data_IF_881909294800
#
_entry.id   IF_881909294800
#
_cell.length_a   1.000
_cell.length_b   1.000
_cell.length_c   1.000
_cell.angle_alpha   90.00
_cell.angle_beta   90.00
_cell.angle_gamma   90.00
#
_symmetry.space_group_name_H-M   'P 1'
#
loop_
_entity.id
_entity.type
_entity.pdbx_description
1 polymer ?
#
# COMPACT_ATOMS: atom_id res chain seq x y z
N UNK A 1 12.20 7.80 -64.64
CA UNK A 1 13.25 7.42 -63.26
C UNK A 1 13.37 8.49 -62.23
N UNK A 2 13.14 7.67 -61.02
CA UNK A 2 13.09 8.63 -59.72
C UNK A 2 11.23 9.12 -59.34
N UNK A 3 11.11 7.97 -58.71
CA UNK A 3 9.86 8.05 -57.51
C UNK A 3 10.91 9.33 -56.53
N UNK A 4 10.08 10.53 -55.50
CA UNK A 4 11.00 11.05 -54.15
C UNK A 4 9.38 10.64 -53.82
N UNK A 5 8.93 9.64 -52.78
CA UNK A 5 7.86 9.85 -51.71
C UNK A 5 8.04 10.40 -50.62
N UNK A 6 8.07 11.50 -50.27
CA UNK A 6 8.34 11.80 -49.00
C UNK A 6 7.75 11.31 -47.80
N UNK A 7 7.94 10.26 -47.38
CA UNK A 7 7.33 9.55 -46.28
C UNK A 7 7.33 10.09 -44.66
N UNK A 8 6.23 10.90 -44.55
CA UNK A 8 5.90 11.48 -42.91
C UNK A 8 6.12 10.46 -42.04
N UNK A 9 7.33 10.01 -41.38
CA UNK A 9 6.92 9.30 -40.19
C UNK A 9 6.02 9.73 -39.20
N UNK A 10 4.83 9.37 -39.27
CA UNK A 10 3.75 9.23 -37.96
C UNK A 10 4.07 8.32 -37.13
N UNK A 11 5.16 9.20 -36.23
CA UNK A 11 5.07 8.10 -34.79
C UNK A 11 3.82 7.95 -33.90
N UNK A 12 2.49 6.79 -34.70
CA UNK A 12 2.14 5.87 -33.96
C UNK A 12 2.65 5.55 -32.34
N UNK A 13 2.76 6.45 -31.40
CA UNK A 13 2.21 5.62 -29.70
C UNK A 13 0.99 5.10 -29.60
N UNK A 14 1.93 3.89 -29.61
CA UNK A 14 0.98 2.18 -29.39
C UNK A 14 0.66 2.90 -28.02
N UNK A 15 -0.62 3.45 -27.48
CA UNK A 15 -1.09 3.01 -26.09
C UNK A 15 -2.12 1.71 -26.31
N UNK A 16 -1.05 0.85 -25.75
CA UNK A 16 -1.45 -0.10 -24.82
C UNK A 16 -2.88 -0.08 -23.88
N UNK A 17 -3.94 -0.08 -24.10
CA UNK A 17 -4.79 0.37 -23.02
C UNK A 17 -4.78 -1.37 -22.78
N UNK A 18 -4.08 -2.31 -21.26
CA UNK A 18 -4.24 -3.10 -20.76
C UNK A 18 -5.29 -3.12 -20.04
N UNK A 19 -6.44 -4.08 -20.00
CA UNK A 19 -7.34 -4.49 -19.32
C UNK A 19 -7.10 -3.96 -17.91
N UNK A 20 -7.98 -3.20 -16.72
CA UNK A 20 -7.68 -3.45 -15.51
C UNK A 20 -8.34 -4.54 -15.32
N UNK A 21 -7.92 -5.40 -14.73
CA UNK A 21 -8.02 -6.71 -14.05
C UNK A 21 -7.84 -6.09 -12.54
N UNK A 22 -8.49 -5.48 -11.63
CA UNK A 22 -8.76 -5.55 -10.17
C UNK A 22 -8.25 -7.25 -10.14
N UNK A 23 -6.76 -7.33 -9.66
CA UNK A 23 -6.46 -8.66 -9.61
C UNK A 23 -6.11 -8.29 -7.81
N UNK A 24 -6.56 -9.10 -7.01
CA UNK A 24 -6.34 -10.07 -5.82
C UNK A 24 -4.90 -10.32 -5.92
N UNK A 25 -3.84 -9.56 -5.18
CA UNK A 25 -2.46 -9.98 -5.19
C UNK A 25 -1.49 -8.54 -5.44
N UNK A 26 -1.81 -7.02 -5.45
CA UNK A 26 -1.23 -5.92 -5.65
C UNK A 26 -0.16 -5.60 -4.69
N UNK A 27 1.17 -5.33 -4.30
CA UNK A 27 1.68 -5.46 -3.43
C UNK A 27 1.67 -3.72 -3.24
N UNK A 28 1.59 -2.85 -2.36
CA UNK A 28 0.77 -1.24 -2.39
C UNK A 28 2.20 -0.70 -1.99
N UNK A 29 3.41 -1.63 -1.58
CA UNK A 29 4.78 -1.25 -1.51
C UNK A 29 5.79 -0.57 -3.05
N UNK A 30 5.72 -1.96 -3.55
CA UNK A 30 6.30 -1.73 -4.66
C UNK A 30 5.25 -1.70 -5.91
N UNK A 31 4.46 -1.92 -6.06
CA UNK A 31 3.54 -1.07 -7.17
C UNK A 31 3.19 0.13 -6.94
N UNK A 32 2.85 0.40 -6.17
CA UNK A 32 1.81 1.80 -5.80
C UNK A 32 2.16 2.39 -4.81
N UNK A 33 4.19 2.55 -4.72
CA UNK A 33 4.88 3.61 -4.97
C UNK A 33 4.92 4.13 -3.19
N UNK A 34 4.48 3.33 -2.46
CA UNK A 34 4.41 3.30 -0.78
C UNK A 34 6.08 3.42 -0.21
N UNK A 35 6.54 4.49 0.20
CA UNK A 35 7.51 4.53 0.93
C UNK A 35 8.94 4.38 0.14
N UNK A 36 9.93 3.80 0.91
CA UNK A 36 11.28 3.44 0.20
C UNK A 36 11.37 1.78 -0.74
N UNK A 37 10.42 1.20 -0.36
CA UNK A 37 10.58 -0.02 -1.40
C UNK A 37 10.03 0.03 -2.44
N UNK A 38 9.82 0.91 -2.93
CA UNK A 38 10.07 1.30 -4.51
C UNK A 38 11.47 0.69 -5.24
N UNK A 39 12.37 0.92 -4.58
CA UNK A 39 13.66 0.41 -5.02
C UNK A 39 14.43 -0.28 -4.10
N UNK A 40 14.09 -1.96 -4.03
CA UNK A 40 14.32 -2.85 -2.59
C UNK A 40 15.95 -2.97 -3.07
N UNK A 41 16.72 -3.06 -3.82
CA UNK A 41 17.89 -3.17 -4.43
C UNK A 41 19.13 -2.04 -4.59
N UNK A 42 18.04 -0.58 -4.72
CA UNK A 42 18.98 0.35 -4.48
C UNK A 42 18.73 1.14 -3.23
N UNK A 43 19.60 1.35 -2.64
CA UNK A 43 19.57 2.25 -1.14
C UNK A 43 19.34 3.96 -1.05
N UNK A 44 20.12 4.21 -2.35
CA UNK A 44 20.18 5.47 -2.53
C UNK A 44 18.45 5.85 -3.56
N UNK A 45 18.43 5.19 -4.67
CA UNK A 45 17.26 5.60 -4.55
C UNK A 45 15.85 5.09 -3.39
N UNK A 46 16.26 4.48 -2.64
CA UNK A 46 14.92 4.02 -2.00
C UNK A 46 14.97 5.23 -0.93
N UNK A 47 15.76 5.88 -0.17
CA UNK A 47 16.32 6.89 0.61
C UNK A 47 15.43 8.00 -0.04
N UNK A 48 15.53 8.94 -1.52
CA UNK A 48 15.10 9.29 -2.28
C UNK A 48 13.50 9.48 -2.37
N UNK A 49 13.32 7.87 -2.84
CA UNK A 49 12.07 7.77 -2.46
C UNK A 49 11.11 8.25 -1.57
N UNK A 50 11.68 8.00 -0.02
CA UNK A 50 11.28 7.86 1.21
C UNK A 50 11.04 9.29 1.56
N UNK A 51 11.87 10.38 1.34
CA UNK A 51 11.88 11.73 1.30
C UNK A 51 10.30 12.40 0.10
N UNK A 52 10.71 11.72 -0.80
CA UNK A 52 9.63 12.08 -2.19
C UNK A 52 8.20 11.86 -1.79
N UNK A 53 7.84 10.36 -0.79
CA UNK A 53 6.89 9.78 -0.08
C UNK A 53 6.49 11.07 0.90
N UNK A 54 7.18 10.93 2.26
CA UNK A 54 7.31 12.09 2.95
C UNK A 54 6.80 13.45 2.63
N UNK A 55 7.21 14.13 1.42
CA UNK A 55 6.76 15.27 0.76
C UNK A 55 5.63 15.35 0.48
N UNK A 56 4.92 14.00 0.30
CA UNK A 56 3.61 13.56 -0.79
C UNK A 56 3.27 12.99 -2.41
N UNK A 57 4.87 14.12 -2.67
CA UNK A 57 5.09 14.41 -4.37
C UNK A 57 4.71 13.25 -4.88
N UNK A 58 5.20 11.76 -4.45
CA UNK A 58 5.20 10.34 -5.14
C UNK A 58 3.47 9.89 -4.62
N UNK A 59 2.92 10.38 -3.86
CA UNK A 59 0.98 9.87 -3.69
C UNK A 59 0.15 10.77 -4.76
N UNK A 60 0.77 12.09 -5.32
CA UNK A 60 -0.12 12.70 -5.94
C UNK A 60 0.19 12.10 -7.64
N UNK A 61 1.28 11.98 -7.82
CA UNK A 61 1.78 11.44 -8.83
C UNK A 61 1.00 10.17 -9.30
N UNK A 62 1.18 9.64 -8.14
CA UNK A 62 0.81 7.92 -8.08
C UNK A 62 -0.98 7.94 -8.81
N UNK A 63 -1.40 8.87 -7.74
CA UNK A 63 -2.83 9.04 -7.84
C UNK A 63 -3.68 9.68 -9.65
N UNK A 64 -2.45 10.06 -10.34
CA UNK A 64 -2.35 10.70 -11.49
C UNK A 64 -2.22 9.77 -12.51
N UNK A 65 -1.19 8.87 -12.10
CA UNK A 65 -0.68 8.02 -13.19
C UNK A 65 -1.46 6.24 -12.79
N UNK A 66 -2.04 5.92 -12.22
CA UNK A 66 -2.68 4.72 -11.87
C UNK A 66 -4.25 4.60 -11.42
N UNK A 67 -5.07 5.38 -12.05
CA UNK A 67 -6.14 5.60 -11.19
C UNK A 67 -7.31 4.45 -11.93
N UNK A 68 -6.84 3.09 -11.96
CA UNK A 68 -7.40 2.03 -11.60
C UNK A 68 -6.90 0.81 -10.82
N UNK A 69 -5.55 0.51 -10.62
CA UNK A 69 -4.47 -0.68 -10.25
C UNK A 69 -4.52 -0.38 -8.68
N UNK A 70 -4.15 1.01 -8.07
CA UNK A 70 -3.94 1.38 -6.64
C UNK A 70 -4.98 1.85 -6.17
N UNK A 71 -6.13 1.76 -6.52
CA UNK A 71 -7.58 1.58 -5.98
C UNK A 71 -7.87 0.57 -4.86
N UNK A 72 -7.98 0.61 -3.99
CA UNK A 72 -8.47 -0.72 -3.01
C UNK A 72 -8.62 -0.12 -1.77
N UNK A 73 -9.17 -1.16 -0.91
CA UNK A 73 -9.35 -0.92 0.67
C UNK A 73 -7.50 -1.33 1.22
N UNK A 74 -6.75 -2.10 0.70
CA UNK A 74 -5.71 -2.37 1.01
C UNK A 74 -4.51 -1.92 0.60
N UNK A 75 -4.22 -0.98 -0.51
CA UNK A 75 -3.92 0.02 -0.70
C UNK A 75 -3.95 1.22 0.32
N UNK A 76 -5.28 1.77 0.32
CA UNK A 76 -5.98 2.84 1.40
C UNK A 76 -5.49 2.28 2.60
N UNK A 77 -5.62 1.05 3.27
CA UNK A 77 -4.62 0.69 4.29
C UNK A 77 -2.87 1.08 4.65
N UNK A 78 -2.28 0.35 3.09
CA UNK A 78 -0.91 0.03 3.43
C UNK A 78 -0.58 2.25 3.49
N UNK A 79 -1.21 2.98 3.07
CA UNK A 79 -1.25 4.37 2.95
C UNK A 79 -1.51 5.00 4.34
N UNK A 80 -2.49 4.42 4.63
CA UNK A 80 -2.47 5.05 6.08
C UNK A 80 -1.34 4.45 7.39
N UNK A 81 -1.30 3.07 7.13
CA UNK A 81 -0.04 2.49 7.99
C UNK A 81 1.08 3.55 8.12
N UNK A 82 1.66 3.50 6.36
CA UNK A 82 2.94 4.15 6.12
C UNK A 82 2.59 5.37 6.94
N UNK A 83 1.61 6.47 6.75
CA UNK A 83 1.13 7.73 7.31
C UNK A 83 1.38 7.99 8.97
N UNK A 84 0.50 6.76 9.53
CA UNK A 84 0.45 6.71 11.19
C UNK A 84 1.01 6.00 11.47
N UNK A 85 2.23 5.29 10.57
CA UNK A 85 3.41 4.20 11.54
C UNK A 85 3.80 4.58 12.83
N UNK A 86 4.72 5.80 13.28
CA UNK A 86 4.97 6.46 14.91
C UNK A 86 3.99 6.27 15.21
N UNK A 87 2.81 6.86 15.45
CA UNK A 87 1.64 6.69 16.15
C UNK A 87 1.39 5.45 16.58
N UNK A 88 1.10 4.33 15.16
CA UNK A 88 0.61 2.86 15.66
C UNK A 88 1.62 2.40 16.57
N UNK A 89 3.14 2.59 16.14
CA UNK A 89 3.71 1.98 17.11
C UNK A 89 4.07 2.64 18.74
N UNK A 90 3.25 3.94 18.81
CA UNK A 90 3.48 4.37 20.14
C UNK A 90 2.15 3.70 20.94
N UNK A 91 0.81 3.52 20.34
CA UNK A 91 0.00 2.95 20.54
C UNK A 91 -0.10 1.65 20.81
N UNK A 92 0.30 0.79 20.46
CA UNK A 92 0.75 -0.81 20.42
C UNK A 92 1.35 -0.71 21.34
N UNK A 93 2.69 0.10 21.99
CA UNK A 93 3.69 0.52 23.18
C UNK A 93 2.56 0.15 24.51
N UNK A 94 2.44 1.20 24.70
CA UNK A 94 1.53 2.12 25.34
C UNK A 94 0.14 1.34 25.87
N UNK A 95 -0.68 0.02 24.95
CA UNK A 95 -1.78 -0.38 24.95
C UNK A 95 -2.96 0.08 24.44
N UNK A 96 -2.71 1.59 24.05
CA UNK A 96 -4.11 1.90 23.17
C UNK A 96 -4.05 0.87 21.97
N UNK A 97 -5.41 1.72 21.12
CA UNK A 97 -5.49 1.12 19.94
C UNK A 97 -6.59 1.15 18.81
N UNK A 98 -6.73 2.86 19.10
CA UNK A 98 -7.17 3.89 18.59
C UNK A 98 -7.04 4.02 17.06
N UNK A 99 -5.45 4.04 16.81
CA UNK A 99 -5.25 3.74 15.00
C UNK A 99 -5.65 2.82 14.97
N UNK A 100 -5.50 1.59 15.26
CA UNK A 100 -5.50 0.14 15.21
C UNK A 100 -6.92 0.03 14.74
N UNK A 101 -7.96 0.60 15.36
CA UNK A 101 -9.50 0.15 15.39
C UNK A 101 -9.49 1.48 14.08
N UNK A 102 -9.08 2.62 13.87
CA UNK A 102 -9.20 3.39 12.49
C UNK A 102 -9.07 2.60 11.24
N UNK A 103 -7.62 2.15 11.54
CA UNK A 103 -7.09 0.91 10.73
C UNK A 103 -8.00 0.33 9.77
N UNK A 104 -8.58 -0.76 10.64
CA UNK A 104 -9.67 -1.70 10.32
C UNK A 104 -10.70 -1.57 9.95
N UNK A 105 -11.15 -0.19 10.15
CA UNK A 105 -12.74 0.75 9.74
C UNK A 105 -12.14 0.51 8.26
N UNK A 106 -11.10 1.87 8.03
CA UNK A 106 -10.10 1.51 6.42
C UNK A 106 -10.12 0.21 5.62
N UNK A 107 -9.66 -1.17 6.31
CA UNK A 107 -9.81 -2.07 5.78
C UNK A 107 -11.17 -2.48 6.04
N UNK A 108 -12.81 -2.17 5.95
CA UNK A 108 -13.96 -2.91 5.92
C UNK A 108 -13.69 -4.02 6.58
N UNK A 109 -12.93 -3.69 8.35
CA UNK A 109 -13.18 -5.00 9.12
C UNK A 109 -14.88 -4.59 9.61
N UNK A 110 -15.06 -5.70 10.20
CA UNK A 110 -16.51 -5.31 11.50
C UNK A 110 -16.50 -5.12 12.26
N UNK A 111 -16.47 -3.65 13.10
CA UNK A 111 -16.24 -3.41 14.07
C UNK A 111 -16.66 -4.80 15.42
N UNK A 112 -17.18 -5.01 15.39
CA UNK A 112 -17.42 -6.33 16.50
C UNK A 112 -16.32 -7.03 16.81
N UNK A 113 -15.61 -7.04 15.34
CA UNK A 113 -14.27 -7.80 15.53
C UNK A 113 -13.18 -7.28 15.87
N UNK A 114 -13.04 -6.25 15.89
CA UNK A 114 -12.11 -5.02 16.05
C UNK A 114 -11.01 -5.26 17.47
N UNK A 115 -11.86 -5.52 18.42
CA UNK A 115 -11.08 -5.98 20.30
C UNK A 115 -10.34 -7.26 19.34
N UNK A 116 -10.70 -8.29 19.31
CA UNK A 116 -10.26 -9.21 19.06
C UNK A 116 -8.86 -9.33 17.94
N UNK A 117 -9.35 -8.76 16.70
CA UNK A 117 -8.03 -8.63 15.86
C UNK A 117 -6.79 -7.35 16.77
N UNK A 118 -7.26 -6.38 17.26
CA UNK A 118 -6.63 -5.54 17.98
C UNK A 118 -5.37 -5.85 19.46
N UNK A 119 -6.09 -7.20 20.03
CA UNK A 119 -5.35 -8.07 20.72
C UNK A 119 -4.56 -8.74 20.33
N UNK A 120 -4.94 -9.56 19.36
CA UNK A 120 -3.89 -10.30 18.67
C UNK A 120 -2.63 -9.59 18.21
N UNK A 121 -3.03 -8.49 17.58
CA UNK A 121 -2.14 -7.68 16.30
C UNK A 121 -1.19 -7.10 17.63
N UNK A 122 -1.44 -6.77 19.03
CA UNK A 122 -0.48 -6.59 20.03
C UNK A 122 0.37 -7.60 20.55
N UNK A 123 -0.30 -8.35 20.87
CA UNK A 123 0.10 -9.67 21.04
C UNK A 123 1.64 -10.06 20.45
N UNK A 124 1.00 -10.25 19.14
CA UNK A 124 2.48 -10.68 18.28
C UNK A 124 3.62 -9.60 18.29
N UNK A 125 3.06 -8.39 18.02
CA UNK A 125 4.02 -6.92 18.43
C UNK A 125 5.07 -7.15 19.34
N UNK A 126 4.43 -7.77 20.95
CA UNK A 126 4.92 -7.85 21.63
C UNK A 126 6.09 -9.12 21.68
N UNK A 127 5.91 -10.20 20.77
CA UNK A 127 6.77 -11.00 20.57
C UNK A 127 7.35 -11.14 19.42
N UNK A 128 7.36 -10.47 18.34
CA UNK A 128 8.57 -9.67 17.51
C UNK A 128 8.19 -8.01 17.06
N UNK A 129 8.97 -7.52 17.58
CA UNK A 129 9.03 -6.12 17.64
C UNK A 129 9.35 -5.76 16.09
N UNK A 130 8.61 -4.62 15.47
CA UNK A 130 8.35 -4.41 14.16
C UNK A 130 8.76 -3.14 14.18
N UNK A 131 10.10 -3.26 12.69
CA UNK A 131 10.51 -2.02 12.87
C UNK A 131 10.28 -0.93 11.58
N UNK A 132 8.82 -0.92 10.98
CA UNK A 132 9.07 -0.71 9.77
C UNK A 132 7.56 -0.60 9.50
N UNK A 133 6.91 0.13 8.81
CA UNK A 133 5.12 0.32 8.42
C UNK A 133 4.42 -1.00 7.39
N UNK A 134 6.37 -1.44 6.51
CA UNK A 134 5.42 -2.66 5.51
C UNK A 134 5.06 -3.93 6.21
N UNK A 135 6.41 -4.32 7.45
CA UNK A 135 6.34 -5.57 8.15
C UNK A 135 4.94 -5.07 8.95
N UNK A 136 4.59 -4.50 9.48
CA UNK A 136 3.35 -4.05 10.24
C UNK A 136 1.67 -4.29 9.24
N UNK A 137 2.21 -3.60 8.20
CA UNK A 137 0.91 -4.23 7.22
C UNK A 137 0.74 -6.04 7.09
N UNK A 138 2.11 -6.26 7.00
CA UNK A 138 2.21 -7.73 6.65
C UNK A 138 1.78 -8.56 7.92
N UNK A 139 1.94 -7.97 9.23
CA UNK A 139 1.64 -8.89 10.10
C UNK A 139 -0.26 -8.84 10.46
N UNK A 140 -0.83 -7.61 10.07
CA UNK A 140 -2.10 -7.72 10.08
C UNK A 140 -2.44 -7.91 8.90
N UNK A 141 -2.46 -7.96 7.64
CA UNK A 141 -3.17 -8.61 6.67
C UNK A 141 -3.08 -10.17 6.55
N UNK A 142 -1.88 -10.81 7.04
CA UNK A 142 -1.72 -12.37 7.36
C UNK A 142 -2.69 -12.55 8.70
N UNK A 143 -2.90 -12.20 9.69
CA UNK A 143 -3.89 -12.09 10.80
C UNK A 143 -5.15 -11.66 10.45
N UNK A 144 -5.78 -10.93 9.37
CA UNK A 144 -6.94 -10.93 8.77
C UNK A 144 -7.35 -11.68 7.75
N UNK A 145 -6.61 -12.56 6.74
CA UNK A 145 -6.64 -13.50 5.90
C UNK A 145 -6.79 -14.59 6.60
N UNK A 146 -6.22 -14.91 7.37
CA UNK A 146 -5.82 -16.37 8.42
C UNK A 146 -7.23 -16.36 9.33
N UNK A 147 -7.39 -15.44 10.36
CA UNK A 147 -7.63 -15.78 11.64
C UNK A 147 -9.17 -14.87 11.15
N UNK A 148 -9.32 -13.75 10.86
CA UNK A 148 -10.51 -13.28 10.41
C UNK A 148 -10.95 -13.14 9.12
N UNK A 149 -10.43 -13.72 7.74
CA UNK A 149 -11.49 -13.18 6.89
C UNK A 149 -12.74 -13.12 6.50
N UNK A 150 -13.51 -14.09 7.03
CA UNK A 150 -15.24 -13.97 7.53
C UNK A 150 -15.44 -12.35 7.91
N UNK A 151 -14.71 -11.68 8.63
CA UNK A 151 -15.12 -10.60 9.37
C UNK A 151 -14.51 -8.90 8.63
N UNK A 152 -13.39 -8.84 7.94
CA UNK A 152 -12.93 -8.16 6.98
C UNK A 152 -13.68 -8.46 5.62
N UNK A 153 -14.99 -7.89 5.40
CA UNK A 153 -15.63 -7.74 3.68
C UNK A 153 -14.63 -7.24 2.72
N UNK A 154 -13.85 -6.94 2.66
CA UNK A 154 -12.81 -6.23 1.65
C UNK A 154 -11.56 -6.91 1.44
N UNK A 155 -11.69 -8.27 1.07
CA UNK A 155 -10.48 -8.95 0.48
C UNK A 155 -10.82 -8.76 -0.92
#
# INVERSE_FOLDING_TARGET
MIKRCLTAAVLVSAFVSMPSQAKSGINPWQQCGIGAMVFPDNGVAAAISNIIWDLGTTAVSSNISSVESCEGANVKTAQFIQQTFPVLEQEIAQGEGEYIAAMLNVRGCDVTAHQQIITSVRNDYANAPIDNAQAFYELVEGKITTNFSSQCAAI
#
